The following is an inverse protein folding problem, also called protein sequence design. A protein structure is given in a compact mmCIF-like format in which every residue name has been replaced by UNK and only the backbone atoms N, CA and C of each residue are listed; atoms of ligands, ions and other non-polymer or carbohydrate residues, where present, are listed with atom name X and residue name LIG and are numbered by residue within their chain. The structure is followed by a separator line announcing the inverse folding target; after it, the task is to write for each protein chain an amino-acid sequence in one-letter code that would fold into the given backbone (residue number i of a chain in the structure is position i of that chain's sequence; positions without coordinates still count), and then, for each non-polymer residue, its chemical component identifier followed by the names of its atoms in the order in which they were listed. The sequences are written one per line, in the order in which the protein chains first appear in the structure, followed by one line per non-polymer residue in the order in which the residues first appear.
data_IF_864509976685
#
_entry.id   IF_864509976685
#
_cell.length_a   1.000
_cell.length_b   1.000
_cell.length_c   1.000
_cell.angle_alpha   90.00
_cell.angle_beta   90.00
_cell.angle_gamma   90.00
#
_symmetry.space_group_name_H-M   'P 1'
#
loop_
_entity.id
_entity.type
_entity.pdbx_description
1 polymer ?
#
# COMPACT_ATOMS: atom_id res chain seq x y z
N UNK A 1 63.10 -5.85 -3.84
CA UNK A 1 61.88 -5.08 -5.50
C UNK A 1 60.87 -6.13 -4.56
N UNK A 2 60.23 -5.72 -4.15
CA UNK A 2 58.60 -6.21 -3.74
C UNK A 2 57.46 -5.21 -3.89
N UNK A 3 56.92 -6.07 -5.48
CA UNK A 3 55.84 -5.51 -6.26
C UNK A 3 54.72 -6.01 -5.48
N UNK A 4 54.04 -4.71 -4.58
CA UNK A 4 52.73 -4.97 -4.13
C UNK A 4 51.69 -4.89 -5.53
N UNK A 5 50.97 -5.67 -5.54
CA UNK A 5 50.04 -5.54 -6.80
C UNK A 5 48.72 -6.10 -5.85
N UNK A 6 48.07 -4.42 -5.51
CA UNK A 6 46.68 -4.33 -4.92
C UNK A 6 46.17 -4.21 -6.27
N UNK A 7 44.83 -5.33 -6.05
CA UNK A 7 43.61 -5.64 -7.06
C UNK A 7 42.81 -4.91 -6.43
N UNK A 8 42.54 -3.70 -6.31
CA UNK A 8 41.11 -3.09 -6.00
C UNK A 8 39.99 -3.13 -6.85
N UNK A 9 39.60 -4.16 -7.22
CA UNK A 9 37.99 -4.43 -7.52
C UNK A 9 37.02 -3.14 -7.18
N UNK A 10 37.15 -2.41 -8.15
CA UNK A 10 36.44 -1.05 -8.11
C UNK A 10 35.18 -1.64 -8.49
N UNK A 11 34.03 -2.18 -7.82
CA UNK A 11 32.95 -2.17 -8.22
C UNK A 11 32.01 -0.74 -9.36
N UNK A 12 31.77 -0.90 -9.64
CA UNK A 12 31.67 0.45 -10.78
C UNK A 12 30.14 0.99 -10.01
N UNK A 13 30.04 1.49 -9.23
CA UNK A 13 28.82 2.46 -8.75
C UNK A 13 28.09 2.86 -10.22
N UNK A 14 27.05 2.16 -10.60
CA UNK A 14 26.23 3.40 -11.53
C UNK A 14 25.37 3.97 -10.94
N UNK A 15 26.14 5.14 -10.93
CA UNK A 15 25.35 6.59 -10.90
C UNK A 15 23.98 6.56 -11.75
N UNK A 16 22.83 6.74 -10.62
CA UNK A 16 21.44 6.40 -10.91
C UNK A 16 21.63 8.09 -11.64
N UNK A 17 20.92 8.20 -12.84
CA UNK A 17 19.84 9.66 -13.61
C UNK A 17 19.62 10.03 -12.80
N UNK A 18 19.50 11.40 -12.66
CA UNK A 18 18.86 12.61 -11.90
C UNK A 18 17.08 12.01 -11.43
N UNK A 19 16.88 11.51 -12.74
CA UNK A 19 15.48 11.03 -12.84
C UNK A 19 15.13 9.82 -12.44
N UNK A 20 16.01 9.02 -12.37
CA UNK A 20 16.01 7.56 -11.22
C UNK A 20 15.38 7.93 -10.05
N UNK A 21 16.70 8.80 -9.83
CA UNK A 21 17.08 9.28 -8.53
C UNK A 21 15.51 9.95 -7.99
N UNK A 22 15.17 11.09 -8.65
CA UNK A 22 13.66 11.57 -8.22
C UNK A 22 12.70 10.35 -8.46
N UNK A 23 12.56 9.57 -9.12
CA UNK A 23 11.63 8.14 -9.35
C UNK A 23 11.87 7.71 -7.91
N UNK A 24 12.93 7.47 -7.62
CA UNK A 24 13.01 6.34 -6.42
C UNK A 24 13.09 7.21 -5.05
N UNK A 25 12.97 8.63 -5.14
CA UNK A 25 12.69 9.21 -3.90
C UNK A 25 10.86 9.28 -3.77
N UNK A 26 10.43 9.47 -5.01
CA UNK A 26 8.60 9.38 -4.51
C UNK A 26 7.98 8.04 -3.55
N UNK A 27 7.30 8.67 -2.91
CA UNK A 27 6.89 7.87 -1.77
C UNK A 27 5.78 6.77 -2.10
N UNK A 28 4.80 7.43 -3.54
CA UNK A 28 4.46 6.27 -4.12
C UNK A 28 5.04 5.12 -4.95
N UNK A 29 6.50 5.22 -5.41
CA UNK A 29 7.28 4.87 -6.16
C UNK A 29 7.86 3.56 -5.32
N UNK A 30 8.17 4.08 -4.56
CA UNK A 30 8.90 3.03 -3.22
C UNK A 30 7.68 2.63 -2.32
N UNK A 31 6.32 2.78 -2.75
CA UNK A 31 4.85 1.59 -2.22
C UNK A 31 5.19 0.67 -3.18
N UNK A 32 5.03 0.86 -4.65
CA UNK A 32 4.98 0.53 -5.06
C UNK A 32 5.83 -0.56 -5.75
N UNK A 33 7.31 -0.11 -5.37
CA UNK A 33 8.77 -1.66 -5.51
C UNK A 33 7.97 -1.86 -4.26
N UNK A 34 7.69 -1.85 -2.97
CA UNK A 34 7.85 -2.84 -2.27
C UNK A 34 6.51 -3.79 -2.29
N UNK A 35 5.39 -3.14 -3.39
CA UNK A 35 4.36 -3.98 -3.13
C UNK A 35 4.69 -5.11 -4.17
N UNK A 36 5.77 -5.27 -5.49
CA UNK A 36 6.24 -6.07 -6.13
C UNK A 36 7.65 -7.07 -5.23
N UNK A 37 8.26 -6.57 -4.25
CA UNK A 37 9.32 -7.12 -3.89
C UNK A 37 9.01 -7.75 -2.69
N UNK A 38 8.01 -7.36 -1.94
CA UNK A 38 7.58 -7.99 -0.76
C UNK A 38 6.59 -8.56 -0.55
N UNK A 39 6.01 -9.13 0.34
CA UNK A 39 4.45 -9.25 0.86
C UNK A 39 3.69 -7.83 1.37
N UNK A 40 2.93 -7.00 1.11
CA UNK A 40 2.05 -6.42 0.86
C UNK A 40 0.60 -6.49 1.65
N UNK A 41 0.22 -4.90 1.84
CA UNK A 41 -1.19 -5.16 2.19
C UNK A 41 -1.58 -3.68 2.31
N UNK A 42 -3.08 -3.47 1.89
CA UNK A 42 -3.85 -2.59 1.78
C UNK A 42 -5.10 -2.18 3.11
N UNK A 43 -5.18 -1.11 3.90
CA UNK A 43 -6.21 -1.30 4.37
C UNK A 43 -6.48 0.22 5.10
N UNK A 44 -7.53 0.36 4.72
CA UNK A 44 -8.53 2.03 5.50
C UNK A 44 -8.88 1.64 6.96
N UNK A 45 -9.63 2.74 7.59
CA UNK A 45 -10.63 3.11 8.73
C UNK A 45 -11.14 4.12 8.38
N UNK A 46 -11.68 4.72 7.10
CA UNK A 46 -12.02 6.03 7.13
C UNK A 46 -13.37 5.13 6.23
N UNK A 47 -14.74 5.75 7.13
CA UNK A 47 -16.32 5.94 6.94
C UNK A 47 -16.61 7.10 6.87
N UNK A 48 -17.51 7.26 5.88
CA UNK A 48 -18.34 8.30 5.47
C UNK A 48 -17.53 9.60 5.46
N UNK A 49 -17.92 10.58 5.22
CA UNK A 49 -17.38 12.22 4.64
C UNK A 49 -16.75 12.70 6.53
N UNK A 50 -17.60 12.15 7.67
CA UNK A 50 -16.37 13.38 9.01
C UNK A 50 -15.30 12.36 9.26
N UNK A 51 -14.48 13.28 8.86
CA UNK A 51 -12.73 13.39 8.27
C UNK A 51 -12.34 13.72 10.29
N UNK A 52 -13.11 14.29 11.09
CA UNK A 52 -13.11 14.29 12.56
C UNK A 52 -12.75 12.52 13.17
N UNK A 53 -14.31 12.13 13.05
CA UNK A 53 -14.34 10.60 12.95
C UNK A 53 -13.30 9.90 12.39
N UNK A 54 -13.29 9.95 11.00
CA UNK A 54 -12.11 8.86 10.74
C UNK A 54 -10.48 9.10 11.07
N UNK A 55 -10.04 10.86 11.66
CA UNK A 55 -9.24 10.96 12.66
C UNK A 55 -9.11 9.74 13.61
N UNK A 56 -10.21 9.55 14.42
CA UNK A 56 -10.27 8.71 15.71
C UNK A 56 -9.60 7.39 14.99
N UNK A 57 -10.72 6.91 14.28
CA UNK A 57 -10.66 5.54 13.54
C UNK A 57 -8.81 5.08 13.40
N UNK A 58 -8.20 5.70 12.11
CA UNK A 58 -7.28 5.69 11.67
C UNK A 58 -6.31 6.01 13.13
N UNK A 59 -6.23 6.71 14.14
CA UNK A 59 -5.31 6.53 15.09
C UNK A 59 -5.50 4.66 15.89
N UNK A 60 -6.80 4.50 15.67
CA UNK A 60 -7.32 3.11 16.60
C UNK A 60 -6.36 1.81 15.24
N UNK A 61 -6.70 1.82 14.02
CA UNK A 61 -6.28 1.45 13.24
C UNK A 61 -4.70 1.03 13.37
N UNK A 62 -4.24 2.57 13.27
CA UNK A 62 -2.28 2.53 13.25
C UNK A 62 -1.78 2.19 14.72
N UNK A 63 -2.60 1.61 16.47
CA UNK A 63 -1.88 1.49 16.98
C UNK A 63 -2.06 -0.20 16.91
N UNK A 64 -3.68 -0.76 16.45
CA UNK A 64 -3.53 -2.12 16.42
C UNK A 64 -2.48 -2.90 15.17
N UNK A 65 -1.99 -1.88 14.26
CA UNK A 65 -0.98 -2.19 13.01
C UNK A 65 0.24 -2.69 14.10
N UNK A 66 0.35 -1.56 14.89
CA UNK A 66 1.36 -1.77 15.59
C UNK A 66 1.81 -2.89 16.78
N UNK A 67 0.73 -2.68 17.40
CA UNK A 67 0.30 -4.43 18.39
C UNK A 67 0.75 -5.41 17.75
N UNK A 68 0.63 -5.40 16.84
CA UNK A 68 0.26 -6.55 15.69
C UNK A 68 2.31 -6.91 14.63
N UNK A 69 3.03 -6.20 15.28
CA UNK A 69 3.88 -5.48 14.48
C UNK A 69 4.27 -5.75 12.79
N UNK A 70 2.80 -5.09 12.46
CA UNK A 70 2.98 -5.00 10.88
C UNK A 70 3.51 -2.95 10.60
N UNK A 71 4.34 -3.22 10.15
CA UNK A 71 4.80 -2.04 9.22
C UNK A 71 3.99 -1.25 8.70
N UNK A 72 3.50 -0.03 8.43
CA UNK A 72 3.01 0.56 7.14
C UNK A 72 3.18 1.89 7.15
N UNK A 73 2.86 2.30 5.60
CA UNK A 73 2.75 3.59 5.25
C UNK A 73 1.49 4.29 4.59
N UNK A 74 1.64 5.84 5.08
CA UNK A 74 0.07 6.23 4.68
C UNK A 74 0.35 6.71 3.10
N UNK A 75 -0.93 6.63 2.29
CA UNK A 75 -1.23 7.02 1.05
C UNK A 75 -2.52 7.49 0.98
N UNK A 76 -3.13 7.80 -0.17
CA UNK A 76 -4.50 7.85 -0.54
C UNK A 76 -5.06 6.79 -1.24
N UNK A 77 -6.14 6.41 -1.00
CA UNK A 77 -6.56 5.45 -1.81
C UNK A 77 -8.00 5.99 -2.62
N UNK A 78 -7.82 5.97 -4.00
CA UNK A 78 -8.89 6.26 -4.44
C UNK A 78 -9.58 4.91 -5.27
N UNK A 79 -10.71 5.36 -5.37
CA UNK A 79 -11.61 4.16 -6.33
C UNK A 79 -12.84 4.53 -6.44
N UNK A 80 -13.39 4.19 -8.10
CA UNK A 80 -14.58 4.80 -8.57
C UNK A 80 -15.79 3.51 -8.36
N UNK A 81 -17.10 4.28 -7.71
CA UNK A 81 -17.97 3.22 -7.17
C UNK A 81 -18.83 2.35 -8.37
N UNK A 82 -18.81 1.72 -8.91
CA UNK A 82 -19.60 1.13 -9.83
C UNK A 82 -20.81 1.54 -9.95
N UNK A 83 -21.56 2.07 -8.92
CA UNK A 83 -23.36 2.40 -9.18
C UNK A 83 -22.95 3.89 -9.39
N UNK A 84 -21.80 4.26 -10.31
CA UNK A 84 -21.98 5.71 -10.71
C UNK A 84 -22.49 7.02 -9.78
N UNK A 85 -22.10 6.36 -8.84
CA UNK A 85 -22.04 7.74 -7.74
C UNK A 85 -20.84 8.69 -7.52
N UNK A 86 -19.73 8.37 -8.32
CA UNK A 86 -18.24 9.30 -8.31
C UNK A 86 -17.30 8.51 -7.94
N UNK A 87 -16.04 8.97 -7.16
CA UNK A 87 -14.61 8.33 -6.88
C UNK A 87 -14.58 8.69 -5.46
N UNK A 88 -14.54 7.53 -4.62
CA UNK A 88 -14.11 7.56 -3.30
C UNK A 88 -12.81 8.09 -2.98
N UNK A 89 -12.56 8.38 -1.68
CA UNK A 89 -11.35 8.82 -1.49
C UNK A 89 -10.99 8.61 0.02
N UNK A 90 -10.08 8.06 0.58
CA UNK A 90 -9.86 7.61 2.10
C UNK A 90 -8.42 7.58 2.02
N UNK A 91 -8.10 7.64 3.31
CA UNK A 91 -6.42 7.41 3.89
C UNK A 91 -6.33 6.34 4.01
N UNK A 92 -5.32 5.58 3.23
CA UNK A 92 -5.10 4.10 3.19
C UNK A 92 -3.53 3.80 3.53
N UNK A 93 -3.22 2.47 3.66
CA UNK A 93 -2.15 2.07 4.61
C UNK A 93 -1.73 1.09 3.63
N UNK A 94 -0.71 1.19 3.43
CA UNK A 94 0.14 0.07 2.80
C UNK A 94 0.97 -0.34 4.04
N UNK A 95 0.58 -1.67 4.12
CA UNK A 95 1.21 -2.86 5.30
C UNK A 95 2.37 -3.50 4.68
N UNK A 96 3.03 -3.98 5.87
CA UNK A 96 3.81 -4.99 5.48
C UNK A 96 4.03 -5.95 6.92
N UNK A 97 4.13 -7.35 6.85
CA UNK A 97 4.03 -8.14 7.90
C UNK A 97 5.64 -7.81 8.42
N UNK A 98 5.85 -7.91 9.65
CA UNK A 98 6.96 -8.32 10.17
C UNK A 98 7.85 -9.41 9.99
N UNK A 99 9.19 -9.24 10.15
CA UNK A 99 9.94 -10.56 9.81
C UNK A 99 9.56 -12.31 10.43
N UNK A 100 9.48 -12.51 9.78
CA UNK A 100 8.84 -14.37 10.27
C UNK A 100 7.91 -14.23 10.51
N UNK A 101 6.42 -13.49 10.10
CA UNK A 101 5.76 -13.75 9.95
C UNK A 101 5.07 -14.32 8.45
N UNK A 102 4.24 -15.43 8.77
CA UNK A 102 4.08 -16.32 7.40
C UNK A 102 2.71 -15.53 6.88
N UNK A 103 2.75 -15.82 5.60
CA UNK A 103 1.60 -15.35 4.53
C UNK A 103 0.00 -15.55 4.91
N UNK A 104 -0.16 -16.70 5.56
CA UNK A 104 -1.43 -16.66 5.62
C UNK A 104 -1.89 -15.94 7.04
N UNK A 105 -0.99 -16.19 7.81
CA UNK A 105 -0.94 -15.53 9.61
C UNK A 105 -0.95 -14.18 9.41
N UNK A 106 -0.68 -13.35 8.32
CA UNK A 106 -0.55 -12.02 7.34
C UNK A 106 -1.64 -11.47 7.09
N UNK A 107 -2.49 -12.85 6.22
CA UNK A 107 -3.86 -12.34 5.90
C UNK A 107 -4.91 -12.47 6.36
N UNK A 108 -5.12 -13.17 7.80
CA UNK A 108 -5.60 -13.44 8.92
C UNK A 108 -5.63 -12.53 9.36
N UNK A 109 -4.83 -11.14 9.75
CA UNK A 109 -5.01 -10.25 10.85
C UNK A 109 -5.29 -9.29 10.02
N UNK A 110 -4.81 -9.15 8.40
CA UNK A 110 -5.35 -7.82 7.56
C UNK A 110 -7.02 -8.09 7.67
N UNK A 111 -7.43 -9.27 7.63
CA UNK A 111 -8.80 -9.49 7.36
C UNK A 111 -9.96 -9.57 8.71
N UNK A 112 -8.82 -9.59 9.65
CA UNK A 112 -8.95 -9.54 11.56
C UNK A 112 -9.19 -8.18 11.48
N UNK A 113 -8.45 -6.94 10.99
CA UNK A 113 -8.51 -5.60 11.16
C UNK A 113 -9.56 -5.12 9.80
N UNK A 114 -9.32 -5.23 9.14
CA UNK A 114 -10.94 -4.81 8.50
C UNK A 114 -11.54 -4.85 9.01
N UNK A 115 -12.04 -5.99 9.37
CA UNK A 115 -13.52 -6.54 10.37
C UNK A 115 -13.73 -5.28 11.14
N UNK A 116 -12.92 -5.46 12.24
CA UNK A 116 -12.64 -4.70 13.19
C UNK A 116 -12.68 -2.95 13.42
N UNK A 117 -12.02 -2.86 11.92
CA UNK A 117 -12.71 -0.97 11.62
C UNK A 117 -13.53 -0.91 10.69
N UNK A 118 -14.27 -2.01 10.42
CA UNK A 118 -15.50 -1.80 9.80
C UNK A 118 -14.95 -1.75 8.23
N UNK A 119 -13.99 -2.01 7.63
CA UNK A 119 -14.04 -2.14 6.49
C UNK A 119 -14.71 -3.17 5.29
N UNK A 120 -14.90 -2.96 4.18
CA UNK A 120 -15.77 -3.61 3.71
C UNK A 120 -15.13 -5.01 2.58
N UNK A 121 -13.69 -4.58 2.74
CA UNK A 121 -12.72 -5.26 2.14
C UNK A 121 -11.01 -4.63 2.09
N UNK A 122 -10.11 -5.61 2.10
CA UNK A 122 -8.81 -5.44 2.45
C UNK A 122 -8.15 -5.94 1.53
N UNK A 123 -6.85 -5.16 0.85
CA UNK A 123 -6.17 -6.07 0.09
C UNK A 123 -4.76 -6.63 0.47
N UNK A 124 -4.55 -8.01 0.03
CA UNK A 124 -3.04 -8.23 0.35
C UNK A 124 -2.48 -8.79 -1.33
N UNK A 125 -0.99 -8.73 -1.15
CA UNK A 125 0.08 -9.23 -2.63
C UNK A 125 1.24 -9.88 -1.64
N UNK A 126 1.24 -10.82 -2.41
CA UNK A 126 2.33 -11.81 -2.44
C UNK A 126 3.53 -11.24 -3.15
N UNK A 127 5.25 -12.07 -3.05
CA UNK A 127 5.81 -11.21 -3.55
C UNK A 127 5.43 -11.55 -4.89
N UNK A 128 5.90 -11.11 -6.24
CA UNK A 128 5.61 -11.44 -7.64
C UNK A 128 4.03 -12.31 -8.02
N UNK A 129 3.66 -12.31 -6.93
CA UNK A 129 1.49 -12.37 -7.34
C UNK A 129 0.69 -11.40 -7.77
N UNK A 130 -0.18 -11.74 -8.68
CA UNK A 130 -1.41 -10.55 -8.53
C UNK A 130 -1.57 -10.39 -6.90
N UNK A 131 -2.39 -9.31 -6.40
CA UNK A 131 -2.62 -8.61 -5.61
C UNK A 131 -4.23 -9.70 -5.44
N UNK A 132 -4.70 -9.28 -4.11
CA UNK A 132 -5.97 -9.96 -4.18
C UNK A 132 -6.76 -9.48 -3.11
N UNK A 133 -8.21 -8.95 -3.03
CA UNK A 133 -8.87 -8.41 -3.20
C UNK A 133 -9.67 -9.17 -1.56
N UNK A 134 -9.84 -9.07 -0.90
CA UNK A 134 -11.04 -10.03 0.63
C UNK A 134 -11.88 -8.99 0.92
N UNK A 135 -12.91 -9.51 1.02
CA UNK A 135 -13.87 -9.53 1.88
C UNK A 135 -14.28 -9.63 2.90
N UNK A 136 -14.20 -8.24 3.93
CA UNK A 136 -14.46 -8.46 5.24
C UNK A 136 -15.46 -8.39 6.36
N UNK A 137 -16.77 -7.62 5.29
CA UNK A 137 -18.06 -8.02 5.64
C UNK A 137 -18.54 -9.22 6.18
N UNK A 138 -18.29 -10.27 5.10
CA UNK A 138 -19.09 -11.68 5.77
C UNK A 138 -18.26 -12.38 6.46
N UNK A 139 -19.10 -12.94 7.39
CA UNK A 139 -18.50 -13.71 8.73
C UNK A 139 -17.83 -14.88 8.34
N UNK A 140 -18.68 -15.31 7.10
CA UNK A 140 -17.76 -16.83 6.17
C UNK A 140 -16.63 -16.26 5.24
N UNK A 141 -15.89 -17.34 5.40
CA UNK A 141 -14.59 -17.03 4.40
C UNK A 141 -15.18 -17.07 2.76
N UNK A 142 -14.96 -15.81 2.38
CA UNK A 142 -15.11 -15.29 0.93
C UNK A 142 -14.39 -15.65 0.07
N UNK A 143 -14.13 -16.17 -1.20
CA UNK A 143 -13.53 -16.37 -1.97
C UNK A 143 -13.21 -15.01 -2.41
N UNK A 144 -11.47 -14.63 -2.74
CA UNK A 144 -10.82 -13.60 -3.04
C UNK A 144 -10.90 -13.22 -4.22
N UNK A 145 -10.64 -12.02 -4.64
CA UNK A 145 -10.85 -11.82 -6.07
C UNK A 145 -9.34 -11.06 -6.80
N UNK A 146 -8.86 -11.32 -8.09
CA UNK A 146 -7.31 -11.33 -8.51
C UNK A 146 -7.88 -10.00 -8.74
N UNK A 147 -6.74 -8.97 -8.46
CA UNK A 147 -6.62 -7.45 -8.85
C UNK A 147 -5.76 -7.20 -9.28
N UNK A 148 -4.78 -8.28 -10.06
CA UNK A 148 -3.99 -8.37 -11.05
C UNK A 148 -2.46 -7.26 -10.44
N UNK A 149 -1.09 -7.00 -11.34
CA UNK A 149 -0.25 -6.86 -10.70
C UNK A 149 0.06 -5.22 -10.40
N UNK A 150 1.18 -4.95 -9.57
CA UNK A 150 1.39 -3.29 -9.28
C UNK A 150 1.66 -3.08 -10.83
N UNK A 151 1.05 -1.91 -10.94
CA UNK A 151 1.13 -1.21 -12.39
C UNK A 151 1.06 0.54 -12.02
N UNK A 152 2.02 1.39 -12.46
CA UNK A 152 2.70 2.98 -12.52
C UNK A 152 1.17 3.49 -13.45
N UNK A 153 1.15 4.40 -12.28
CA UNK A 153 0.09 5.49 -12.86
C UNK A 153 -1.49 5.46 -12.53
N UNK A 154 -2.65 6.50 -12.70
CA UNK A 154 -3.85 6.00 -12.86
C UNK A 154 -4.65 4.61 -13.29
N UNK A 155 -5.36 3.79 -12.80
CA UNK A 155 -5.89 2.79 -13.18
C UNK A 155 -6.82 3.26 -14.32
N UNK A 156 -6.74 2.73 -15.49
CA UNK A 156 -7.15 3.38 -16.28
C UNK A 156 -9.49 3.12 -15.92
N UNK A 157 -9.33 1.36 -15.80
CA UNK A 157 -10.94 1.98 -15.38
C UNK A 157 -11.52 2.11 -14.01
N UNK A 158 -10.63 3.07 -13.51
CA UNK A 158 -11.05 3.89 -12.31
C UNK A 158 -11.33 3.23 -11.29
N UNK A 159 -10.57 1.92 -11.08
CA UNK A 159 -10.79 0.99 -9.85
C UNK A 159 -10.12 0.72 -9.13
N UNK A 160 -10.01 1.32 -8.19
CA UNK A 160 -8.72 1.51 -7.50
C UNK A 160 -7.20 1.50 -7.68
N UNK A 161 -6.90 2.75 -6.82
CA UNK A 161 -5.94 2.96 -7.28
C UNK A 161 -4.94 3.81 -5.50
N UNK A 162 -3.62 3.83 -5.72
CA UNK A 162 -3.09 4.52 -4.66
C UNK A 162 -1.85 5.78 -5.08
N UNK A 163 -2.71 6.75 -4.50
CA UNK A 163 -1.39 8.29 -4.96
C UNK A 163 -0.65 8.65 -3.36
N UNK A 164 0.33 9.03 -3.96
CA UNK A 164 1.68 9.01 -2.56
C UNK A 164 1.29 10.77 -2.13
N UNK A 165 -0.24 11.10 -1.73
CA UNK A 165 -0.27 12.13 -0.87
C UNK A 165 -0.01 12.53 0.39
N UNK A 166 0.20 13.39 0.99
CA UNK A 166 0.86 13.85 2.04
C UNK A 166 -0.42 14.01 2.48
N UNK A 167 -1.36 14.07 3.51
CA UNK A 167 -2.53 14.35 4.24
C UNK A 167 -1.69 15.80 4.98
N UNK A 168 -1.82 17.00 4.68
CA UNK A 168 -1.60 18.29 5.52
C UNK A 168 -3.07 18.38 5.84
N UNK A 169 -3.32 18.55 7.45
CA UNK A 169 -4.51 19.35 8.36
C UNK A 169 -5.79 18.73 7.68
N UNK A 170 -5.70 17.62 7.64
CA UNK A 170 -6.73 16.64 7.92
C UNK A 170 -8.12 16.90 6.13
N UNK A 171 -7.20 17.67 5.24
CA UNK A 171 -7.70 17.66 3.96
C UNK A 171 -7.04 16.77 2.88
N UNK A 172 -7.69 15.86 2.32
CA UNK A 172 -7.64 14.57 1.72
C UNK A 172 -7.60 15.75 0.14
N UNK A 173 -6.12 16.43 -0.15
CA UNK A 173 -5.67 17.16 -0.68
C UNK A 173 -6.25 16.78 -2.50
N UNK A 174 -6.09 17.32 -3.39
CA UNK A 174 -6.17 17.10 -5.12
C UNK A 174 -4.98 16.39 -5.37
N UNK A 175 -4.87 15.04 -5.80
CA UNK A 175 -3.06 14.53 -6.29
C UNK A 175 -3.57 14.29 -7.52
N UNK A 176 -2.27 15.28 -8.24
CA UNK A 176 -1.59 15.34 -9.43
C UNK A 176 -0.48 14.89 -9.11
N UNK A 177 -0.26 13.48 -8.15
CA UNK A 177 0.98 12.96 -8.06
C UNK A 177 1.12 11.38 -8.46
N UNK A 178 2.36 10.70 -8.97
CA UNK A 178 2.35 9.30 -9.14
C UNK A 178 1.53 8.49 -8.23
N UNK A 179 0.98 7.66 -9.51
CA UNK A 179 -0.24 6.85 -8.55
C UNK A 179 0.23 5.28 -9.10
N UNK A 180 0.10 4.33 -8.02
CA UNK A 180 0.18 3.19 -8.82
C UNK A 180 -1.19 2.16 -8.62
N UNK A 181 -1.44 1.19 -9.16
CA UNK A 181 -2.77 0.15 -9.40
C UNK A 181 -2.46 -0.89 -8.86
N UNK A 182 -3.47 -2.02 -9.14
CA UNK A 182 -3.41 -3.08 -9.01
C UNK A 182 -4.34 -3.44 -10.55
N UNK A 183 -3.43 -4.33 -11.98
CA UNK A 183 -4.49 -4.32 -12.64
C UNK A 183 -3.73 -5.44 -13.58
#
# INVERSE_FOLDING_TARGET
MIDYLSHSEHGTVKMKSFQQFMAEGNPTTRMMQKSKTQQTGNISADRGTNEKANRVKRKGLETDLKKKGIGFKKGVGEYKYSSGEGTGREVSYQTSPKPGMSKRRFGKVMRRLGRKHGQESVITKDKNKPARLHDTESKKPSPSFSLGKSKPGKNPSGMGQTSGTKVRSGKLGKTNKPAFHYN
#
